data_IF_968384734477
#
_entry.id   IF_968384734477
#
_cell.length_a   1.000
_cell.length_b   1.000
_cell.length_c   1.000
_cell.angle_alpha   90.00
_cell.angle_beta   90.00
_cell.angle_gamma   90.00
#
_symmetry.space_group_name_H-M   'P 1'
#
loop_
_entity.id
_entity.type
_entity.pdbx_description
1 polymer ?
#
# COMPACT_ATOMS: atom_id res chain seq x y z
N UNK A 1 8.86 6.37 23.65
CA UNK A 1 9.34 6.08 22.05
C UNK A 1 8.25 5.58 21.30
N UNK A 2 7.95 6.28 20.33
CA UNK A 2 6.65 5.90 19.63
C UNK A 2 6.93 4.25 18.42
N UNK A 3 6.59 2.87 18.23
CA UNK A 3 6.88 2.37 17.22
C UNK A 3 6.88 2.52 16.37
N UNK A 4 7.71 1.97 15.01
CA UNK A 4 7.72 2.37 13.85
C UNK A 4 7.25 1.36 13.26
N UNK A 5 6.96 1.74 11.84
CA UNK A 5 5.96 0.71 10.86
C UNK A 5 6.53 1.25 9.54
N UNK A 6 7.08 0.39 8.06
CA UNK A 6 7.15 0.66 7.18
C UNK A 6 6.09 -0.16 6.61
N UNK A 7 5.51 0.76 5.54
CA UNK A 7 5.02 -0.51 4.54
C UNK A 7 5.46 -0.31 3.37
N UNK A 8 5.60 -1.28 2.55
CA UNK A 8 6.16 -1.35 1.00
C UNK A 8 5.23 -2.09 0.32
N UNK A 9 4.71 -0.26 -0.45
CA UNK A 9 3.50 -1.08 -1.38
C UNK A 9 3.92 -1.39 -2.83
N UNK A 10 3.48 -1.98 -3.67
CA UNK A 10 3.60 -2.13 -4.67
C UNK A 10 3.70 -1.26 -5.83
N UNK A 11 4.76 -1.18 -7.16
CA UNK A 11 4.57 -0.60 -8.15
C UNK A 11 4.18 -1.20 -9.25
N UNK A 12 4.14 -2.75 -9.22
CA UNK A 12 3.57 -3.20 -10.63
C UNK A 12 1.83 -2.65 -10.92
N UNK A 13 1.81 -2.50 -12.10
CA UNK A 13 0.95 -2.20 -12.73
C UNK A 13 -0.09 -3.37 -13.42
N UNK A 14 0.72 -4.44 -13.34
CA UNK A 14 0.43 -5.40 -14.81
C UNK A 14 0.68 -7.32 -14.01
N UNK A 15 -0.51 -8.05 -13.85
CA UNK A 15 0.34 -9.38 -13.78
C UNK A 15 0.40 -10.25 -15.08
N UNK A 16 -0.26 -10.82 -15.68
CA UNK A 16 -0.21 -11.38 -17.51
C UNK A 16 -0.17 -9.87 -18.43
N UNK A 17 -0.27 -10.52 -19.69
CA UNK A 17 -0.31 -9.63 -20.55
C UNK A 17 -1.85 -9.05 -20.98
N UNK A 18 -2.00 -7.81 -21.01
CA UNK A 18 -3.22 -7.52 -20.51
C UNK A 18 -4.27 -7.19 -19.41
N UNK A 19 -3.67 -8.19 -17.86
CA UNK A 19 -4.27 -8.21 -17.00
C UNK A 19 -4.33 -6.77 -15.65
N UNK A 20 -4.42 -5.50 -15.83
CA UNK A 20 -4.39 -4.54 -15.30
C UNK A 20 -4.38 -5.04 -13.77
N UNK A 21 -3.52 -4.13 -12.84
CA UNK A 21 -3.46 -4.79 -11.27
C UNK A 21 -3.10 -3.43 -10.70
N UNK A 22 -2.74 -3.30 -9.34
CA UNK A 22 -2.04 -2.86 -8.99
C UNK A 22 -2.31 -2.84 -7.04
N UNK A 23 -1.76 -1.97 -6.53
CA UNK A 23 -2.36 -2.11 -4.86
C UNK A 23 -3.63 -2.71 -4.27
N UNK A 24 -4.31 -3.51 -3.86
CA UNK A 24 -5.29 -3.77 -3.38
C UNK A 24 -5.85 -2.66 -2.40
N UNK A 25 -6.09 -1.54 -2.18
CA UNK A 25 -6.90 -0.84 -1.50
C UNK A 25 -7.57 -1.12 0.08
N UNK A 26 -8.18 -1.99 0.23
CA UNK A 26 -8.63 -2.60 1.61
C UNK A 26 -6.99 -2.90 2.19
N UNK A 27 -6.37 -3.92 1.51
CA UNK A 27 -5.38 -4.92 2.18
C UNK A 27 -4.23 -3.83 2.96
N UNK A 28 -4.24 -2.72 2.33
CA UNK A 28 -3.43 -1.26 2.67
C UNK A 28 -4.07 -0.70 3.73
N UNK A 29 -5.78 -0.24 3.38
CA UNK A 29 -6.13 0.58 3.94
C UNK A 29 -6.38 0.37 5.66
N UNK A 30 -6.77 -1.07 5.70
CA UNK A 30 -7.42 -1.58 7.12
C UNK A 30 -6.11 -1.67 7.85
N UNK A 31 -5.00 -2.33 7.66
CA UNK A 31 -3.93 -2.38 8.51
C UNK A 31 -3.25 -0.57 8.80
N UNK A 32 -3.76 0.31 7.85
CA UNK A 32 -2.35 1.25 7.98
C UNK A 32 -3.52 1.87 8.99
N UNK A 33 -4.71 1.91 9.13
CA UNK A 33 -5.98 2.83 10.38
C UNK A 33 -5.73 1.80 11.31
N UNK A 34 -5.96 1.00 11.70
CA UNK A 34 -5.57 -0.29 12.61
C UNK A 34 -3.95 0.49 13.69
N UNK A 35 -3.06 0.51 12.58
CA UNK A 35 -1.54 0.73 12.90
C UNK A 35 -1.65 2.30 13.41
N UNK A 36 -2.47 3.31 12.72
CA UNK A 36 -2.33 4.68 13.13
C UNK A 36 -3.64 4.81 14.34
N UNK A 37 -4.67 4.00 14.93
CA UNK A 37 -5.47 3.94 15.82
C UNK A 37 -4.39 3.32 17.06
N UNK A 38 -3.25 2.66 16.77
CA UNK A 38 -2.58 2.50 18.09
C UNK A 38 -1.24 3.48 18.18
N UNK A 39 -1.48 4.23 17.47
CA UNK A 39 -0.20 5.35 17.62
C UNK A 39 1.19 5.11 17.43
N UNK A 40 1.05 4.17 16.26
CA UNK A 40 2.84 4.06 15.49
C UNK A 40 2.97 5.15 14.53
N UNK A 41 4.23 5.19 14.46
CA UNK A 41 5.00 5.95 13.21
C UNK A 41 4.97 5.33 12.09
N UNK A 42 4.00 5.87 10.73
CA UNK A 42 3.49 4.78 9.90
C UNK A 42 4.34 5.31 8.84
N UNK A 43 5.46 5.49 8.12
CA UNK A 43 5.83 5.52 6.71
C UNK A 43 5.23 4.58 5.90
N UNK A 44 4.72 5.10 4.71
CA UNK A 44 4.22 4.55 3.60
C UNK A 44 5.30 4.38 1.70
N UNK A 45 6.05 3.69 1.50
CA UNK A 45 6.68 3.49 0.43
C UNK A 45 6.75 2.72 -0.70
N UNK A 46 7.11 2.67 -2.07
CA UNK A 46 7.36 1.54 -2.67
C UNK A 46 8.42 1.97 -3.66
N UNK A 47 8.85 0.62 -4.12
CA UNK A 47 10.07 0.11 -4.81
C UNK A 47 10.70 1.24 -5.69
N UNK A 48 9.98 2.30 -6.41
CA UNK A 48 10.16 3.05 -7.26
C UNK A 48 9.93 4.43 -6.80
N UNK A 49 9.29 4.45 -5.20
CA UNK A 49 9.13 5.80 -5.05
C UNK A 49 7.54 6.61 -5.55
N UNK A 50 7.06 7.68 -5.22
CA UNK A 50 5.66 8.49 -6.02
C UNK A 50 4.92 7.94 -6.08
N UNK A 51 3.98 8.23 -6.73
CA UNK A 51 2.68 7.28 -7.09
C UNK A 51 2.15 6.08 -7.33
N UNK A 52 1.48 5.51 -6.64
CA UNK A 52 1.25 3.89 -6.39
C UNK A 52 -0.12 3.51 -7.26
N UNK A 53 0.17 2.63 -8.09
CA UNK A 53 -0.78 2.48 -8.80
C UNK A 53 -2.40 1.46 -7.93
N UNK A 54 -3.30 2.26 -8.30
CA UNK A 54 -4.28 1.15 -7.54
C UNK A 54 -4.93 -0.38 -8.43
N UNK A 55 -5.36 -1.33 -7.88
CA UNK A 55 -6.06 -2.29 -8.59
C UNK A 55 -7.51 -1.30 -8.87
N UNK A 56 -7.92 -1.74 -10.45
CA UNK A 56 -8.81 -1.17 -10.77
C UNK A 56 -9.83 -2.04 -10.25
N UNK A 57 -9.60 -3.40 -9.93
CA UNK A 57 -11.10 -4.46 -8.53
C UNK A 57 -10.94 -3.80 -7.29
N UNK A 58 -9.91 -3.19 -6.92
CA UNK A 58 -10.24 -3.09 -5.66
C UNK A 58 -10.62 -1.12 -5.18
N UNK A 59 -11.31 -0.42 -6.28
CA UNK A 59 -11.70 0.44 -6.35
C UNK A 59 -13.32 0.54 -5.48
#
# INVERSE_FOLDING_TARGET
MSKQVLIVVTNHTTITDGQKTGLWLEEFAVPYNIFKEKGYNIEVTSIRGGDVPLDPNSL
#
